data_IF_489177318432
#
_entry.id   IF_489177318432
#
_cell.length_a   1.000
_cell.length_b   1.000
_cell.length_c   1.000
_cell.angle_alpha   90.00
_cell.angle_beta   90.00
_cell.angle_gamma   90.00
#
_symmetry.space_group_name_H-M   'P 1'
#
loop_
_entity.id
_entity.type
_entity.pdbx_description
1 polymer ?
#
# COMPACT_ATOMS: atom_id res chain seq x y z
N UNK A 1 -0.75 3.52 -10.27
CA UNK A 1 -1.01 4.48 -10.36
C UNK A 1 -0.89 5.44 -8.73
N UNK A 2 -0.35 6.49 -8.71
CA UNK A 2 -0.42 7.19 -7.50
C UNK A 2 -0.38 8.65 -7.71
N UNK A 3 -1.27 9.26 -6.47
CA UNK A 3 -1.51 10.95 -6.60
C UNK A 3 -1.30 11.27 -5.11
N UNK A 4 -0.51 12.19 -4.74
CA UNK A 4 -0.20 13.02 -3.63
C UNK A 4 -1.85 13.71 -3.39
N UNK A 5 -1.93 13.37 -1.76
CA UNK A 5 -2.99 13.83 -0.93
C UNK A 5 -3.07 14.52 -0.09
N UNK A 6 -2.87 15.89 1.01
CA UNK A 6 -2.98 16.12 1.95
C UNK A 6 -1.92 15.66 3.16
N UNK A 7 -1.13 14.94 2.36
CA UNK A 7 0.59 14.41 2.90
C UNK A 7 -0.04 12.82 2.89
N UNK A 8 -0.64 12.22 2.12
CA UNK A 8 -0.58 11.09 1.64
C UNK A 8 -0.06 10.81 0.06
N UNK A 9 -0.36 8.83 0.11
CA UNK A 9 -0.14 8.52 -1.24
C UNK A 9 -1.36 7.56 -1.42
N UNK A 10 -2.10 8.28 -1.97
CA UNK A 10 -3.36 7.59 -2.83
C UNK A 10 -2.71 6.44 -3.83
N UNK A 11 -2.67 5.18 -3.72
CA UNK A 11 -2.88 4.05 -3.98
C UNK A 11 -4.00 3.36 -5.19
N UNK A 12 -4.09 3.68 -6.26
CA UNK A 12 -5.26 3.52 -7.16
C UNK A 12 -5.73 2.21 -8.18
N UNK A 13 -3.99 1.41 -8.44
CA UNK A 13 -3.81 0.16 -8.79
C UNK A 13 -2.66 -0.03 -9.15
N UNK A 14 -2.83 -1.28 -8.61
CA UNK A 14 -1.25 -2.25 -9.12
C UNK A 14 -1.24 -3.21 -10.17
N UNK A 15 -0.58 -3.16 -11.41
CA UNK A 15 -0.20 -3.82 -12.09
C UNK A 15 0.69 -4.44 -12.72
N UNK A 16 0.47 -6.11 -12.30
CA UNK A 16 1.47 -7.12 -13.33
C UNK A 16 1.20 -7.39 -14.17
N UNK A 17 1.61 -7.36 -15.50
CA UNK A 17 1.15 -8.54 -16.66
C UNK A 17 1.22 -10.19 -16.69
N UNK A 18 0.39 -10.18 -17.05
CA UNK A 18 -0.15 -12.01 -16.99
C UNK A 18 0.88 -12.95 -16.95
N UNK A 19 2.00 -12.68 -18.33
CA UNK A 19 2.90 -13.71 -18.22
C UNK A 19 3.96 -13.44 -16.63
N UNK A 20 3.88 -12.50 -15.74
CA UNK A 20 4.76 -12.04 -14.61
C UNK A 20 3.93 -11.90 -13.63
N UNK A 21 2.90 -12.98 -13.32
CA UNK A 21 2.11 -13.31 -12.19
C UNK A 21 2.70 -14.32 -11.45
N UNK A 22 2.34 -14.95 -10.44
CA UNK A 22 3.00 -15.76 -9.74
C UNK A 22 4.41 -15.69 -8.74
N UNK A 23 4.99 -14.56 -9.56
CA UNK A 23 6.43 -14.39 -9.22
C UNK A 23 6.75 -13.43 -8.09
N UNK A 24 5.95 -12.86 -7.63
CA UNK A 24 5.55 -12.26 -6.11
C UNK A 24 6.18 -10.52 -6.57
N UNK A 25 6.16 -10.46 -7.71
CA UNK A 25 6.52 -8.91 -7.96
C UNK A 25 5.59 -7.43 -7.07
N UNK A 26 4.37 -8.10 -7.41
CA UNK A 26 3.93 -7.17 -7.06
C UNK A 26 3.87 -6.91 -5.23
N UNK A 27 4.27 -7.71 -4.37
CA UNK A 27 4.74 -7.71 -3.04
C UNK A 27 5.96 -7.38 -2.97
N UNK A 28 7.16 -7.65 -3.79
CA UNK A 28 8.21 -6.57 -4.05
C UNK A 28 7.98 -5.26 -4.24
N UNK A 29 7.21 -4.83 -4.81
CA UNK A 29 7.00 -3.22 -5.40
C UNK A 29 6.20 -2.79 -4.39
N UNK A 30 4.96 -3.38 -3.43
CA UNK A 30 4.08 -2.81 -2.06
C UNK A 30 5.49 -2.89 -0.75
N UNK A 31 6.33 -3.73 -0.55
CA UNK A 31 7.67 -3.57 -0.06
C UNK A 31 8.25 -2.20 -0.14
N UNK A 32 8.64 -1.92 -1.33
CA UNK A 32 9.34 -0.62 -1.99
C UNK A 32 8.95 0.80 -1.76
N UNK A 33 7.20 0.57 -2.38
CA UNK A 33 6.97 1.87 -1.95
C UNK A 33 6.46 2.29 -0.43
N UNK A 34 5.73 1.48 0.05
CA UNK A 34 5.60 1.25 2.01
C UNK A 34 6.98 1.65 2.53
N UNK A 35 8.21 1.18 1.85
CA UNK A 35 9.26 1.77 2.24
C UNK A 35 9.97 3.71 2.40
N UNK A 36 9.34 3.71 0.82
CA UNK A 36 9.31 4.87 0.55
C UNK A 36 8.63 6.07 1.14
N UNK A 37 7.34 5.67 1.08
CA UNK A 37 6.18 6.44 2.41
C UNK A 37 6.90 6.65 3.57
N UNK A 38 7.56 5.56 3.95
CA UNK A 38 7.66 6.29 5.49
C UNK A 38 9.10 6.55 5.41
N UNK A 39 9.94 6.71 4.72
CA UNK A 39 10.95 7.77 4.87
C UNK A 39 10.55 8.85 4.14
N UNK A 40 9.80 9.19 3.62
CA UNK A 40 9.18 10.59 3.33
C UNK A 40 8.48 11.04 4.08
N UNK A 41 8.01 10.27 5.23
CA UNK A 41 7.14 10.67 6.58
C UNK A 41 5.22 10.70 6.04
N UNK A 42 5.52 10.31 4.67
CA UNK A 42 3.57 10.11 4.22
C UNK A 42 2.94 9.18 4.93
N UNK A 43 1.69 9.19 4.33
CA UNK A 43 0.53 8.23 4.80
C UNK A 43 0.20 7.20 3.53
N UNK A 44 -0.04 5.81 3.81
CA UNK A 44 -0.73 5.31 2.34
C UNK A 44 -2.22 5.42 2.49
N UNK A 45 -2.86 5.86 1.19
CA UNK A 45 -4.74 5.80 1.16
C UNK A 45 -5.04 4.47 0.29
N UNK A 46 -5.05 3.37 0.67
CA UNK A 46 -4.99 2.36 0.04
C UNK A 46 -6.49 1.21 -0.69
N UNK A 47 -6.55 2.72 -1.57
CA UNK A 47 -7.76 2.37 -2.56
C UNK A 47 -7.52 1.21 -3.58
N UNK A 48 -6.66 0.61 -4.02
CA UNK A 48 -6.61 -0.64 -4.46
C UNK A 48 -6.82 -1.88 -3.30
N UNK A 49 -7.87 -2.86 -4.07
CA UNK A 49 -7.49 -4.37 -3.46
C UNK A 49 -6.21 -4.83 -3.02
N UNK A 50 -5.12 -4.61 -3.73
CA UNK A 50 -4.01 -5.60 -3.87
C UNK A 50 -3.51 -4.59 -2.73
N UNK A 51 -3.30 -3.51 -2.63
CA UNK A 51 -2.34 -2.81 -1.05
C UNK A 51 -3.47 -3.18 -0.41
N UNK A 52 -5.02 -3.08 -0.30
CA UNK A 52 -5.68 -3.19 1.25
C UNK A 52 -5.22 -4.57 1.79
N UNK A 53 -5.31 -5.35 0.75
CA UNK A 53 -5.15 -7.04 1.49
C UNK A 53 -3.94 -7.20 1.74
N UNK A 54 -3.10 -6.06 1.36
CA UNK A 54 -0.98 -6.51 1.53
C UNK A 54 -0.98 -6.39 2.75
N UNK A 55 -1.45 -4.90 3.27
CA UNK A 55 -1.33 -4.16 4.47
C UNK A 55 -2.42 -5.09 5.55
N UNK A 56 -3.39 -5.58 5.08
CA UNK A 56 -4.28 -6.24 6.05
C UNK A 56 -3.52 -7.79 6.74
N UNK A 57 -2.66 -8.61 5.86
CA UNK A 57 -1.85 -9.61 6.26
C UNK A 57 -0.58 -9.27 6.25
N UNK A 58 -0.18 -7.93 6.64
CA UNK A 58 1.04 -7.38 7.42
C UNK A 58 0.89 -6.42 8.48
N UNK A 59 -0.23 -6.07 8.82
CA UNK A 59 -0.27 -4.86 9.57
C UNK A 59 0.37 -5.06 10.83
N UNK A 60 1.00 -5.77 11.47
CA UNK A 60 1.87 -5.37 12.51
C UNK A 60 3.20 -4.85 12.31
N UNK A 61 3.31 -4.66 10.78
CA UNK A 61 4.50 -4.08 10.36
C UNK A 61 4.39 -2.58 9.57
N UNK A 62 3.13 -2.19 9.07
CA UNK A 62 3.05 -0.95 8.40
C UNK A 62 1.43 0.08 8.84
N UNK A 63 0.92 -0.61 9.28
CA UNK A 63 -0.48 0.05 10.61
C UNK A 63 0.04 1.53 10.83
N UNK A 64 1.45 1.55 10.92
CA UNK A 64 1.52 3.16 11.38
C UNK A 64 1.94 3.97 10.36
N UNK A 65 1.73 3.79 9.18
CA UNK A 65 1.97 4.36 8.16
C UNK A 65 0.61 4.37 7.31
N UNK A 66 -0.59 3.95 7.92
CA UNK A 66 -2.09 3.29 6.92
C UNK A 66 -2.84 4.84 7.73
N UNK A 67 -3.14 5.72 6.73
CA UNK A 67 -3.88 6.80 7.15
C UNK A 67 -5.12 6.29 8.27
N UNK A 68 -5.57 6.84 9.41
CA UNK A 68 -6.24 6.27 10.38
C UNK A 68 -7.64 5.95 9.68
N UNK A 69 -8.32 6.48 8.66
CA UNK A 69 -9.64 6.45 8.45
C UNK A 69 -9.45 4.95 7.81
N UNK A 70 -8.59 4.90 7.06
CA UNK A 70 -8.27 3.24 6.21
C UNK A 70 -7.85 2.03 7.15
N UNK A 71 -7.41 2.30 8.83
CA UNK A 71 -6.87 1.42 9.42
C UNK A 71 -8.58 1.09 9.92
N UNK A 72 -9.27 1.53 10.64
CA UNK A 72 -11.01 1.43 10.68
C UNK A 72 -11.61 0.42 9.58
N UNK A 73 -11.49 0.95 8.25
CA UNK A 73 -12.07 0.43 7.33
C UNK A 73 -11.13 -0.54 6.97
N UNK A 74 -10.27 -1.05 7.47
CA UNK A 74 -9.19 -2.70 6.90
C UNK A 74 -9.28 -3.55 8.13
N UNK A 75 -9.58 -2.62 9.48
CA UNK A 75 -9.71 -3.59 10.52
C UNK A 75 -8.28 -3.81 11.06
N UNK A 76 -7.18 -3.25 10.94
CA UNK A 76 -6.07 -3.47 11.73
C UNK A 76 -5.69 -1.86 12.34
#
# INVERSE_FOLDING_TARGET
>A
MYNEVGGGLLITETVVPIPLEGRGIASRMAKHVLADIRERGLVILPTCPFFAGYLKKHAEHYADIVHPSYRIALGI
#
